data_IF_892094621002
#
_entry.id   IF_892094621002
#
_cell.length_a   1.000
_cell.length_b   1.000
_cell.length_c   1.000
_cell.angle_alpha   90.00
_cell.angle_beta   90.00
_cell.angle_gamma   90.00
#
_symmetry.space_group_name_H-M   'P 1'
#
loop_
_entity.id
_entity.type
_entity.pdbx_description
1 polymer ?
#
# COMPACT_ATOMS: atom_id res chain seq x y z
N UNK A 1 22.28 -1.84 9.38
CA UNK A 1 20.62 -2.06 9.55
C UNK A 1 20.00 -1.35 8.02
N UNK A 2 19.10 -2.06 8.13
CA UNK A 2 17.94 -1.92 6.69
C UNK A 2 16.82 -1.61 6.94
N UNK A 3 16.47 -0.15 6.51
CA UNK A 3 14.75 0.47 6.90
C UNK A 3 14.15 -0.47 5.78
N UNK A 4 12.99 -0.47 6.11
CA UNK A 4 11.45 -0.60 5.39
C UNK A 4 10.38 0.07 5.72
N UNK A 5 10.22 0.51 4.81
CA UNK A 5 8.68 1.23 5.00
C UNK A 5 7.62 -0.01 4.45
N UNK A 6 6.38 0.50 4.88
CA UNK A 6 5.16 -0.27 5.16
C UNK A 6 3.85 0.28 4.84
N UNK A 7 2.72 -0.32 4.38
CA UNK A 7 0.88 -0.07 4.44
C UNK A 7 0.76 -1.46 4.45
N UNK A 8 -0.21 -1.24 5.28
CA UNK A 8 -1.09 -2.83 5.68
C UNK A 8 -2.21 -2.00 5.59
N UNK A 9 -2.93 -3.30 4.59
CA UNK A 9 -4.39 -3.10 4.03
C UNK A 9 -4.83 -4.04 4.63
N UNK A 10 -6.34 -3.38 5.32
CA UNK A 10 -7.60 -4.19 6.01
C UNK A 10 -8.52 -3.86 5.22
N UNK A 11 -9.39 -5.38 5.02
CA UNK A 11 -10.80 -5.65 4.52
C UNK A 11 -11.85 -5.55 6.04
N UNK A 12 -12.94 -4.90 5.37
CA UNK A 12 -13.91 -5.65 6.96
C UNK A 12 -14.80 -6.85 6.27
N UNK A 13 -14.91 -8.03 7.29
CA UNK A 13 -15.65 -9.24 6.72
C UNK A 13 -17.00 -8.61 7.13
N UNK A 14 -17.84 -9.87 6.81
CA UNK A 14 -18.87 -9.87 7.17
C UNK A 14 -19.75 -9.72 8.47
N UNK A 15 -18.66 -9.78 9.84
CA UNK A 15 -19.31 -10.00 11.18
C UNK A 15 -18.60 -8.82 11.32
N UNK A 16 -18.30 -7.62 10.45
CA UNK A 16 -17.52 -6.34 11.12
C UNK A 16 -16.18 -6.24 11.69
N UNK A 17 -15.22 -7.43 10.97
CA UNK A 17 -14.35 -7.70 12.07
C UNK A 17 -13.18 -7.20 11.19
N UNK A 18 -12.01 -6.43 11.22
CA UNK A 18 -10.47 -6.28 10.21
C UNK A 18 -9.79 -7.45 10.37
N UNK A 19 -9.86 -7.89 8.80
CA UNK A 19 -8.74 -8.97 8.46
C UNK A 19 -8.03 -7.78 7.55
N UNK A 20 -6.54 -8.16 8.05
CA UNK A 20 -5.26 -7.74 7.08
C UNK A 20 -5.22 -8.50 5.62
N UNK A 21 -5.12 -7.94 4.32
CA UNK A 21 -5.55 -8.39 3.43
C UNK A 21 -4.18 -8.36 2.35
N UNK A 22 -3.61 -7.42 2.67
CA UNK A 22 -1.99 -7.22 1.84
C UNK A 22 -0.77 -6.43 2.32
N UNK A 23 0.47 -6.53 2.29
CA UNK A 23 1.42 -5.81 2.76
C UNK A 23 1.94 -5.20 1.61
N UNK A 24 1.94 -3.82 1.63
CA UNK A 24 2.41 -3.22 0.75
C UNK A 24 3.66 -2.54 1.62
N UNK A 25 4.60 -3.08 1.01
CA UNK A 25 6.63 -2.75 1.80
C UNK A 25 7.56 -2.66 0.44
N UNK A 26 8.54 -1.70 0.98
CA UNK A 26 9.91 -1.12 0.20
C UNK A 26 11.15 -1.29 1.10
N UNK A 27 12.16 -1.32 0.47
CA UNK A 27 13.13 -1.12 0.95
C UNK A 27 13.64 0.30 0.92
N UNK A 28 14.44 0.92 1.88
CA UNK A 28 14.21 2.20 1.96
C UNK A 28 15.71 3.07 1.36
N UNK A 29 16.67 2.02 0.87
CA UNK A 29 17.91 2.12 0.65
C UNK A 29 18.09 1.86 -1.42
N UNK A 30 17.09 1.45 -1.75
CA UNK A 30 16.91 1.13 -3.03
C UNK A 30 15.65 1.90 -3.76
N UNK A 31 15.93 2.41 -4.65
CA UNK A 31 14.73 3.23 -5.48
C UNK A 31 14.04 2.13 -5.66
N UNK A 32 12.77 2.12 -4.83
CA UNK A 32 12.12 1.05 -4.54
C UNK A 32 10.97 0.85 -4.90
N UNK A 33 10.61 -0.20 -5.93
CA UNK A 33 9.46 -0.82 -5.80
C UNK A 33 8.78 -1.08 -4.96
N UNK A 34 7.82 -0.97 -4.54
CA UNK A 34 6.83 -1.40 -3.18
C UNK A 34 6.31 -2.90 -4.27
N UNK A 35 6.82 -3.74 -3.50
CA UNK A 35 6.33 -5.15 -3.23
C UNK A 35 5.16 -5.10 -2.59
N UNK A 36 3.83 -6.56 -3.09
CA UNK A 36 2.67 -6.42 -2.75
C UNK A 36 2.29 -7.94 -2.00
N UNK A 37 2.92 -7.84 -0.62
CA UNK A 37 2.65 -9.33 -0.02
C UNK A 37 1.17 -9.43 0.57
N UNK A 38 0.37 -10.31 -0.18
CA UNK A 38 -1.00 -10.51 -0.08
C UNK A 38 -1.82 -11.05 -0.85
N UNK A 39 -3.04 -11.53 -0.34
CA UNK A 39 -4.40 -12.33 -1.30
C UNK A 39 -4.06 -12.26 -2.64
N UNK A 40 -3.26 -13.09 -3.80
CA UNK A 40 -3.19 -12.40 -5.09
C UNK A 40 -4.14 -12.76 -5.47
N UNK A 41 -5.51 -13.52 -5.37
CA UNK A 41 -6.69 -13.42 -5.88
C UNK A 41 -7.85 -12.33 -5.19
N UNK A 42 -7.32 -11.36 -4.96
CA UNK A 42 -8.06 -10.57 -4.10
C UNK A 42 -8.26 -9.58 -5.06
N UNK A 43 -9.40 -9.32 -5.89
CA UNK A 43 -9.63 -8.12 -6.99
C UNK A 43 -8.93 -6.83 -6.50
N UNK A 44 -9.09 -6.46 -5.80
CA UNK A 44 -8.34 -5.06 -4.88
C UNK A 44 -7.00 -4.96 -5.67
N UNK A 45 -5.59 -6.28 -5.73
CA UNK A 45 -4.60 -6.25 -5.43
C UNK A 45 -4.28 -5.99 -6.85
N UNK A 46 -5.09 -6.97 -7.73
CA UNK A 46 -4.70 -7.01 -9.02
C UNK A 46 -5.25 -5.69 -10.06
N UNK A 47 -6.04 -5.22 -9.26
CA UNK A 47 -6.59 -3.61 -9.80
C UNK A 47 -5.15 -2.88 -9.84
N UNK A 48 -4.71 -2.79 -8.15
CA UNK A 48 -3.61 -1.99 -8.06
C UNK A 48 -2.33 -2.21 -9.04
N UNK A 49 -1.97 -3.13 -9.09
CA UNK A 49 -1.01 -3.74 -9.96
C UNK A 49 -1.46 -3.20 -11.46
N UNK A 50 -2.65 -3.46 -12.39
CA UNK A 50 -2.26 -3.16 -13.49
C UNK A 50 -2.72 -1.19 -13.80
N UNK A 51 -3.92 -1.18 -12.79
CA UNK A 51 -4.42 0.13 -12.82
C UNK A 51 -3.98 1.06 -12.39
N UNK A 52 -3.16 0.94 -10.83
CA UNK A 52 -2.65 2.31 -10.16
C UNK A 52 -3.51 2.66 -9.35
N UNK A 53 -2.94 3.89 -8.65
CA UNK A 53 -3.66 4.37 -7.94
C UNK A 53 -4.05 5.97 -8.14
N UNK A 54 -4.77 6.70 -7.61
CA UNK A 54 -4.77 8.05 -7.67
C UNK A 54 -3.58 9.33 -7.14
N UNK A 55 -3.05 10.01 -7.53
CA UNK A 55 -2.59 11.24 -6.68
C UNK A 55 -3.15 12.16 -6.29
N UNK A 56 -3.60 11.61 -4.99
CA UNK A 56 -4.15 12.64 -4.02
C UNK A 56 -3.27 13.80 -2.99
N UNK A 57 -2.13 13.43 -2.96
CA UNK A 57 -1.33 14.57 -2.24
C UNK A 57 -0.70 15.71 -3.27
N UNK A 58 -0.78 15.41 -4.36
CA UNK A 58 -0.12 16.30 -5.28
C UNK A 58 -1.09 17.11 -6.44
N UNK A 59 -2.29 17.20 -5.86
CA UNK A 59 -3.48 17.66 -7.19
C UNK A 59 -3.23 17.26 -8.40
N UNK A 60 -2.32 16.76 -8.96
CA UNK A 60 -2.23 16.75 -10.47
C UNK A 60 -2.65 15.42 -10.72
N UNK A 61 -3.15 15.64 -12.20
CA UNK A 61 -3.87 14.43 -12.34
C UNK A 61 -2.90 13.39 -13.01
N UNK A 62 -3.05 12.53 -12.14
CA UNK A 62 -1.94 11.53 -12.85
C UNK A 62 -2.46 9.61 -11.60
N UNK A 63 -1.97 8.76 -12.03
CA UNK A 63 -1.47 7.72 -11.63
C UNK A 63 -0.35 7.34 -10.93
N UNK A 64 -0.19 6.55 -9.54
CA UNK A 64 0.92 6.54 -9.14
C UNK A 64 0.67 4.86 -9.37
N UNK A 65 2.28 3.95 -9.76
CA UNK A 65 1.92 2.30 -9.59
C UNK A 65 3.32 2.34 -8.51
N UNK A 66 3.14 1.02 -8.38
CA UNK A 66 4.36 0.29 -7.26
C UNK A 66 5.63 0.93 -7.72
N UNK A 67 6.18 0.86 -8.70
CA UNK A 67 7.47 1.34 -9.33
C UNK A 67 8.00 2.95 -8.92
N UNK A 68 6.22 3.89 -8.64
CA UNK A 68 6.58 5.26 -7.75
C UNK A 68 6.82 4.97 -5.99
N UNK A 69 7.16 3.63 -6.09
CA UNK A 69 7.75 4.16 -3.77
C UNK A 69 7.33 4.42 -3.25
N UNK A 70 7.78 5.56 -2.85
CA UNK A 70 7.27 6.53 -1.78
C UNK A 70 6.34 6.81 -1.82
N UNK A 71 5.92 7.82 -2.84
CA UNK A 71 4.82 8.45 -3.12
C UNK A 71 3.33 7.45 -3.70
N UNK A 72 3.63 6.09 -4.26
CA UNK A 72 2.60 5.13 -4.01
C UNK A 72 2.16 4.62 -2.56
N UNK A 73 3.37 4.44 -1.81
CA UNK A 73 2.64 4.20 -0.26
C UNK A 73 2.08 5.69 0.73
N UNK A 74 2.62 6.58 0.33
CA UNK A 74 1.92 7.59 1.36
C UNK A 74 0.44 7.86 0.73
N UNK A 75 0.01 7.45 -1.06
CA UNK A 75 -1.54 7.37 -1.22
C UNK A 75 -2.07 6.27 -0.95
N UNK A 76 -1.44 5.37 -0.41
CA UNK A 76 -3.00 4.28 -0.26
C UNK A 76 -4.00 5.03 0.75
N UNK A 77 -3.50 5.06 2.08
CA UNK A 77 -4.26 5.67 2.91
C UNK A 77 -5.60 6.46 2.23
N UNK A 78 -5.38 7.07 1.19
CA UNK A 78 -5.98 8.12 0.85
C UNK A 78 -7.52 7.51 -0.64
N UNK A 79 -6.82 6.64 -1.15
CA UNK A 79 -7.56 5.55 -2.37
C UNK A 79 -7.85 4.81 -1.43
N UNK A 80 -7.59 4.05 0.08
CA UNK A 80 -8.32 3.01 0.46
C UNK A 80 -8.54 4.02 1.64
N UNK A 81 -9.89 4.98 1.47
CA UNK A 81 -10.76 5.94 2.63
C UNK A 81 -11.96 5.07 2.83
N UNK A 82 -12.80 4.06 1.76
CA UNK A 82 -13.85 3.29 1.93
C UNK A 82 -14.13 3.07 3.33
N UNK A 83 -15.66 2.95 3.92
CA UNK A 83 -15.28 1.80 5.03
C UNK A 83 -15.21 0.54 4.81
N UNK A 84 -14.97 0.22 4.14
CA UNK A 84 -14.79 -1.92 4.06
C UNK A 84 -13.29 -2.19 3.84
N UNK A 85 -12.85 -0.81 3.07
CA UNK A 85 -11.47 -0.90 3.09
C UNK A 85 -10.59 -0.04 3.38
N UNK A 86 -9.06 0.05 4.91
CA UNK A 86 -8.67 0.70 5.06
C UNK A 86 -6.70 0.07 5.03
N UNK A 87 -6.26 1.45 4.64
CA UNK A 87 -4.85 1.55 4.52
C UNK A 87 -4.41 2.21 6.04
N UNK A 88 -3.58 2.03 6.23
CA UNK A 88 -2.66 2.10 7.53
C UNK A 88 -1.87 3.53 6.80
N UNK A 89 -1.02 4.35 7.81
CA UNK A 89 -0.22 5.19 7.59
C UNK A 89 0.99 4.49 7.20
N UNK A 90 2.27 4.83 6.13
CA UNK A 90 3.49 4.38 6.20
C UNK A 90 4.13 4.46 7.66
N UNK A 91 4.57 3.06 7.59
CA UNK A 91 5.16 2.58 8.81
C UNK A 91 6.59 2.33 8.66
N UNK A 92 7.90 2.46 9.57
CA UNK A 92 9.30 1.74 9.03
C UNK A 92 10.08 1.13 10.31
N UNK A 93 10.62 0.34 9.63
CA UNK A 93 11.12 -0.99 10.71
C UNK A 93 12.54 -0.71 10.61
N UNK A 94 13.76 -0.68 11.25
CA UNK A 94 14.80 -0.84 11.36
C UNK A 94 15.13 -2.54 11.88
N UNK A 95 16.17 -3.11 10.64
CA UNK A 95 16.14 -4.35 10.94
C UNK A 95 18.12 -4.19 10.80
N UNK A 96 18.23 -5.02 12.03
CA UNK A 96 19.87 -5.31 11.74
C UNK A 96 20.14 -6.40 11.25
N UNK A 97 20.92 -6.47 10.63
CA UNK A 97 20.88 -7.51 9.36
C UNK A 97 22.91 -8.03 10.32
#
# INVERSE_FOLDING_TARGET
MTLFYFVDLYELDKDAKQRKIATFKMQGDEPGRVEIDGDENHPVLKNIEGEGIFDYKNAKPGKLYPYDGMSFLENLKYYFRSGYLLATDVQKKAIDS
#
